data_IF_914466910593
#
_entry.id   IF_914466910593
#
_cell.length_a   1.000
_cell.length_b   1.000
_cell.length_c   1.000
_cell.angle_alpha   90.00
_cell.angle_beta   90.00
_cell.angle_gamma   90.00
#
_symmetry.space_group_name_H-M   'P 1'
#
loop_
_entity.id
_entity.type
_entity.pdbx_description
1 polymer ?
#
# COMPACT_ATOMS: atom_id res chain seq x y z
N UNK A 1 28.56 18.83 0.26
CA UNK A 1 28.75 18.45 1.88
C UNK A 1 27.73 19.58 2.88
N UNK A 2 28.15 20.50 2.41
CA UNK A 2 27.30 22.29 3.44
C UNK A 2 26.03 22.19 3.03
N UNK A 3 25.52 21.87 2.04
CA UNK A 3 23.99 22.13 1.49
C UNK A 3 23.24 20.82 2.48
N UNK A 4 24.28 19.40 2.23
CA UNK A 4 23.17 18.37 2.78
C UNK A 4 23.21 18.52 4.44
N UNK A 5 24.23 18.82 5.13
CA UNK A 5 24.12 19.51 6.55
C UNK A 5 22.76 20.56 6.83
N UNK A 6 22.67 21.74 5.83
CA UNK A 6 21.49 22.33 5.98
C UNK A 6 20.10 21.92 5.77
N UNK A 7 19.60 20.95 4.70
CA UNK A 7 18.71 20.33 5.16
C UNK A 7 18.45 19.43 6.11
N UNK A 8 19.24 18.99 6.63
CA UNK A 8 18.72 18.39 8.08
C UNK A 8 18.87 18.59 9.50
N UNK A 9 19.46 19.97 9.16
CA UNK A 9 18.89 20.71 10.73
C UNK A 9 17.61 21.07 10.99
N UNK A 10 17.07 21.56 9.60
CA UNK A 10 15.26 21.77 9.68
C UNK A 10 14.38 20.85 9.89
N UNK A 11 14.63 19.27 9.47
CA UNK A 11 14.16 18.26 9.13
C UNK A 11 13.27 17.83 10.72
N UNK A 12 13.81 17.83 11.92
CA UNK A 12 13.58 17.39 12.83
C UNK A 12 12.64 18.47 13.57
N UNK A 13 12.40 19.88 13.27
CA UNK A 13 11.15 21.03 13.64
C UNK A 13 10.30 20.57 12.20
N UNK A 14 10.39 20.22 11.32
CA UNK A 14 9.32 19.86 10.08
C UNK A 14 8.80 18.71 10.30
N UNK A 15 9.52 17.54 11.12
CA UNK A 15 8.83 16.24 11.46
C UNK A 15 7.79 16.83 12.88
N UNK A 16 8.74 17.26 13.51
CA UNK A 16 7.64 17.60 14.23
C UNK A 16 6.43 18.62 14.52
N UNK A 17 6.36 19.51 13.42
CA UNK A 17 5.19 20.68 13.12
C UNK A 17 4.44 19.67 12.45
N UNK A 18 4.84 18.49 11.95
CA UNK A 18 3.92 17.45 10.71
C UNK A 18 3.49 16.44 11.53
N UNK A 19 4.34 16.04 12.96
CA UNK A 19 3.60 15.29 13.62
C UNK A 19 2.18 15.35 14.65
N UNK A 20 2.70 17.33 14.93
CA UNK A 20 1.48 17.96 15.91
C UNK A 20 0.31 18.39 14.79
N UNK A 21 0.69 18.29 13.92
CA UNK A 21 -1.07 18.06 13.03
C UNK A 21 -1.64 17.13 12.60
N UNK A 22 -0.79 15.96 12.63
CA UNK A 22 -1.11 14.66 12.51
C UNK A 22 -1.91 14.31 13.43
N UNK A 23 -1.26 14.74 15.10
CA UNK A 23 -2.32 14.06 16.10
C UNK A 23 -3.24 15.05 16.62
N UNK A 24 -3.56 16.57 16.06
CA UNK A 24 -4.58 17.26 16.23
C UNK A 24 -5.64 16.77 15.34
N UNK A 25 -5.57 16.29 13.89
CA UNK A 25 -6.38 15.71 13.33
C UNK A 25 -6.26 14.70 12.84
N UNK A 26 -5.62 13.35 13.65
CA UNK A 26 -6.25 12.26 13.05
C UNK A 26 -7.96 11.46 13.22
N UNK A 27 -8.15 11.91 14.20
CA UNK A 27 -9.52 11.58 14.86
C UNK A 27 -10.43 12.12 14.31
N UNK A 28 -10.11 13.14 12.94
CA UNK A 28 -11.18 13.44 11.83
C UNK A 28 -11.08 11.96 10.49
N UNK A 29 -10.17 11.16 10.84
CA UNK A 29 -10.14 10.23 9.92
C UNK A 29 -11.25 8.90 10.05
N UNK A 30 -11.67 9.32 11.31
CA UNK A 30 -12.61 8.03 12.41
C UNK A 30 -13.78 8.43 12.09
N UNK A 31 -14.45 6.62 11.30
CA UNK A 31 -15.97 6.56 11.68
C UNK A 31 -16.46 5.44 12.18
N UNK A 32 -17.73 5.51 12.92
CA UNK A 32 -18.07 4.80 13.90
C UNK A 32 -18.94 3.98 12.90
N UNK A 33 -19.07 2.81 13.42
CA UNK A 33 -19.88 1.62 12.19
C UNK A 33 -21.19 2.60 11.90
N UNK A 34 -21.46 2.32 10.27
CA UNK A 34 -22.66 2.78 10.12
C UNK A 34 -23.24 2.11 8.96
N UNK A 35 -24.81 2.11 8.96
CA UNK A 35 -25.33 0.99 7.42
C UNK A 35 -24.88 -0.42 7.15
N UNK A 36 -24.44 -0.64 5.92
CA UNK A 36 -23.60 -1.82 5.12
C UNK A 36 -22.27 -1.60 6.29
N UNK A 37 -21.32 -1.10 6.56
CA UNK A 37 -20.47 -0.68 7.31
C UNK A 37 -20.37 -1.58 8.82
N UNK A 38 -20.24 -2.08 9.18
CA UNK A 38 -20.45 -3.23 10.61
C UNK A 38 -19.46 -2.38 11.40
N UNK A 39 -18.15 -1.97 11.47
CA UNK A 39 -17.06 -2.58 12.39
C UNK A 39 -16.78 -0.63 11.90
N UNK A 40 -15.97 -0.21 12.53
CA UNK A 40 -15.28 0.95 12.74
C UNK A 40 -14.30 1.21 11.70
N UNK A 41 -14.04 2.49 11.26
CA UNK A 41 -13.16 2.39 9.61
C UNK A 41 -12.68 4.04 9.52
N UNK A 42 -11.95 3.74 8.50
CA UNK A 42 -10.65 4.90 8.32
C UNK A 42 -12.09 5.72 7.30
N UNK A 43 -11.15 6.64 6.89
CA UNK A 43 -11.74 7.63 5.83
C UNK A 43 -10.53 8.97 5.79
N UNK A 44 -9.92 8.95 4.22
CA UNK A 44 -9.34 9.60 3.89
C UNK A 44 -8.95 11.35 4.40
N UNK A 45 -10.37 11.60 5.32
CA UNK A 45 -10.39 13.56 5.21
C UNK A 45 -10.85 13.86 3.62
N UNK A 46 -10.64 15.42 4.24
CA UNK A 46 -10.66 16.20 2.90
C UNK A 46 -12.37 15.93 2.19
N UNK A 47 -12.02 15.73 1.24
CA UNK A 47 -13.29 15.66 0.14
C UNK A 47 -13.96 14.63 -0.01
N UNK A 48 -13.30 13.62 0.99
CA UNK A 48 -13.21 11.80 0.65
C UNK A 48 -13.81 11.55 2.39
N UNK A 49 -15.69 10.92 2.05
CA UNK A 49 -15.85 10.65 3.32
C UNK A 49 -16.17 9.11 2.93
N UNK A 50 -15.35 8.43 1.99
CA UNK A 50 -15.83 6.64 1.47
C UNK A 50 -14.49 5.95 2.38
N UNK A 51 -14.65 4.99 2.65
CA UNK A 51 -13.71 4.05 3.01
C UNK A 51 -13.08 3.22 1.77
N UNK A 52 -11.73 3.80 1.79
CA UNK A 52 -10.68 2.95 0.72
C UNK A 52 -9.25 2.40 1.08
N UNK A 53 -9.47 1.31 -0.03
CA UNK A 53 -8.74 0.28 0.46
C UNK A 53 -6.92 0.20 1.04
N UNK A 54 -6.03 0.65 0.18
CA UNK A 54 -4.79 1.76 0.51
C UNK A 54 -4.64 2.51 1.33
N UNK A 55 -6.35 3.94 1.46
CA UNK A 55 -5.90 4.70 2.34
C UNK A 55 -5.63 4.39 3.50
N UNK A 56 -6.99 3.61 4.25
CA UNK A 56 -7.04 3.30 5.14
C UNK A 56 -5.90 2.38 5.97
N UNK A 57 -5.02 1.53 4.81
CA UNK A 57 -3.84 1.08 5.37
C UNK A 57 -2.39 2.16 5.45
N UNK A 58 -2.66 2.70 5.01
CA UNK A 58 -1.37 3.91 4.91
C UNK A 58 -1.49 4.85 5.91
N UNK A 59 -2.78 5.30 5.90
CA UNK A 59 -2.64 6.32 7.13
C UNK A 59 -3.49 5.46 8.77
N UNK A 60 -4.22 4.31 9.00
CA UNK A 60 -4.10 3.40 10.19
C UNK A 60 -2.66 3.02 10.74
N UNK A 61 -1.53 2.86 9.56
CA UNK A 61 -0.68 2.36 9.93
C UNK A 61 0.40 3.50 10.53
N UNK A 62 0.26 4.67 9.79
CA UNK A 62 0.85 5.79 10.03
C UNK A 62 0.45 6.84 11.79
N UNK A 63 -1.24 6.48 11.93
CA UNK A 63 -1.21 7.16 13.05
C UNK A 63 -1.83 5.85 13.87
N UNK A 64 -0.77 4.47 13.85
CA UNK A 64 -0.97 4.28 15.22
C UNK A 64 -0.91 4.43 16.41
N UNK A 65 0.13 4.94 16.67
CA UNK A 65 0.28 5.76 18.04
C UNK A 65 -0.85 7.11 18.50
N UNK A 66 -1.49 7.54 17.45
CA UNK A 66 -3.13 7.92 17.80
C UNK A 66 -4.14 7.18 18.09
N UNK A 67 -4.14 5.78 18.31
CA UNK A 67 -4.78 5.27 18.26
C UNK A 67 -6.05 4.55 17.25
N UNK A 68 -5.27 4.82 15.88
CA UNK A 68 -6.26 4.08 14.78
C UNK A 68 -6.27 2.83 14.71
N UNK A 69 -5.48 2.00 15.40
CA UNK A 69 -5.31 0.58 15.04
C UNK A 69 -7.04 -0.34 15.03
N UNK A 70 -8.34 0.56 16.06
CA UNK A 70 -9.16 -0.28 16.17
C UNK A 70 -10.08 -0.13 14.84
N UNK A 71 -9.80 1.46 14.10
CA UNK A 71 -10.09 1.56 12.97
C UNK A 71 -9.59 0.85 11.39
N UNK A 72 -8.13 0.90 11.73
CA UNK A 72 -7.53 0.09 10.61
C UNK A 72 -8.07 -1.09 10.80
N UNK A 73 -8.28 -2.05 11.71
CA UNK A 73 -9.14 -3.49 12.35
C UNK A 73 -10.17 -3.53 11.24
N UNK A 74 -10.81 -2.37 12.10
CA UNK A 74 -12.34 -2.62 11.51
C UNK A 74 -12.32 -2.34 9.52
N UNK A 75 -12.05 -1.61 9.46
CA UNK A 75 -11.86 -1.30 8.05
C UNK A 75 -11.30 -2.47 7.33
N UNK A 76 -10.33 -3.24 7.97
CA UNK A 76 -10.20 -4.66 7.57
C UNK A 76 -11.12 -5.79 6.68
N UNK A 77 -11.64 -5.48 7.95
CA UNK A 77 -13.25 -6.40 8.73
C UNK A 77 -14.51 -5.85 7.51
N UNK A 78 -14.25 -4.52 7.55
CA UNK A 78 -15.33 -4.33 6.08
C UNK A 78 -15.63 -4.87 5.20
N UNK A 79 -14.00 -4.79 4.11
CA UNK A 79 -13.52 -4.97 2.93
C UNK A 79 -14.02 -6.99 3.79
N UNK A 80 -13.12 -7.40 4.67
CA UNK A 80 -13.64 -8.87 4.43
C UNK A 80 -15.27 -9.15 4.60
N UNK A 81 -15.62 -8.76 4.83
CA UNK A 81 -17.40 -8.32 5.21
C UNK A 81 -18.06 -8.57 4.16
N UNK A 82 -17.71 -7.54 3.02
CA UNK A 82 -18.01 -7.02 1.79
C UNK A 82 -17.78 -8.18 0.61
N UNK A 83 -16.41 -8.63 0.76
CA UNK A 83 -16.06 -9.74 0.07
C UNK A 83 -16.99 -10.60 -0.68
N UNK A 84 -17.26 -11.09 -2.31
CA UNK A 84 -17.70 -12.31 -2.12
C UNK A 84 -17.28 -13.56 -1.96
N UNK A 85 -17.80 -14.45 -1.56
CA UNK A 85 -16.69 -15.50 -1.30
C UNK A 85 -16.91 -16.73 -2.27
N UNK A 86 -18.02 -16.51 -3.57
CA UNK A 86 -17.52 -17.38 -4.80
C UNK A 86 -16.63 -17.26 -5.68
N UNK A 87 -16.53 -15.44 -5.88
CA UNK A 87 -15.13 -15.32 -6.99
C UNK A 87 -14.15 -14.59 -6.24
N UNK A 88 -14.19 -14.01 -4.73
CA UNK A 88 -13.32 -13.27 -4.38
C UNK A 88 -13.58 -11.79 -4.58
N UNK A 89 -14.44 -11.29 -5.34
CA UNK A 89 -14.33 -9.78 -5.53
C UNK A 89 -14.96 -8.89 -4.23
N UNK A 90 -14.34 -7.78 -4.25
CA UNK A 90 -14.64 -6.69 -3.81
C UNK A 90 -14.28 -5.63 -4.03
N UNK A 91 -15.06 -4.06 -4.10
CA UNK A 91 -14.92 -3.31 -4.72
C UNK A 91 -13.91 -2.26 -3.67
N UNK A 92 -12.73 -1.74 -4.41
CA UNK A 92 -11.82 -0.87 -3.54
C UNK A 92 -12.12 0.55 -2.76
N UNK A 93 -13.63 0.55 -2.64
CA UNK A 93 -14.24 1.84 -2.02
C UNK A 93 -15.71 1.38 -1.71
N UNK A 94 -15.85 1.24 -0.31
CA UNK A 94 -16.94 1.30 0.16
C UNK A 94 -17.49 2.35 0.85
N UNK A 95 -19.04 1.97 1.29
CA UNK A 95 -19.76 3.30 1.58
C UNK A 95 -20.69 2.30 2.54
N UNK A 96 -21.13 3.29 3.49
CA UNK A 96 -22.36 3.02 4.43
C UNK A 96 -23.77 2.59 3.64
N UNK A 97 -24.17 2.73 2.37
CA UNK A 97 -25.33 2.84 1.73
C UNK A 97 -24.40 1.66 0.84
N UNK A 98 -25.89 0.73 0.77
CA UNK A 98 -26.02 -0.41 0.04
C UNK A 98 -26.26 -0.44 -1.44
N UNK A 99 -26.37 -1.09 -2.65
CA UNK A 99 -24.58 -1.56 -2.68
C UNK A 99 -23.41 -0.34 -2.47
N UNK A 100 -22.35 -1.35 -1.53
CA UNK A 100 -21.16 -0.52 -1.47
C UNK A 100 -20.06 -0.16 -2.40
N UNK A 101 -20.61 0.50 -3.12
CA UNK A 101 -19.85 1.13 -3.90
C UNK A 101 -19.76 2.54 -3.87
N UNK A 102 -18.48 2.93 -4.07
CA UNK A 102 -17.99 4.39 -4.79
C UNK A 102 -16.84 4.53 -5.83
N UNK A 103 -16.70 5.77 -5.87
CA UNK A 103 -16.10 6.52 -7.02
C UNK A 103 -15.23 7.76 -6.51
N UNK A 104 -14.30 7.87 -6.95
CA UNK A 104 -13.08 9.13 -6.06
C UNK A 104 -13.33 10.22 -6.88
N UNK A 105 -14.56 10.38 -7.90
CA UNK A 105 -15.37 11.59 -8.29
C UNK A 105 -16.90 11.26 -8.08
N UNK A 106 -17.40 11.98 -7.25
CA UNK A 106 -18.46 12.36 -6.52
C UNK A 106 -19.75 12.54 -7.92
N UNK A 107 -19.39 12.71 -8.88
CA UNK A 107 -20.30 12.80 -10.01
C UNK A 107 -20.30 11.63 -11.14
N UNK A 108 -19.79 10.24 -10.86
CA UNK A 108 -19.58 9.23 -11.40
C UNK A 108 -19.79 8.03 -10.65
N UNK A 109 -20.50 7.06 -11.35
CA UNK A 109 -20.86 5.83 -10.71
C UNK A 109 -19.79 4.42 -11.26
N UNK A 110 -18.71 4.74 -11.43
CA UNK A 110 -17.59 4.37 -11.87
C UNK A 110 -17.00 3.60 -10.50
N UNK A 111 -17.56 2.49 -10.43
CA UNK A 111 -16.78 1.94 -8.99
C UNK A 111 -15.25 1.70 -9.64
N UNK A 112 -14.89 1.27 -8.35
CA UNK A 112 -13.04 1.10 -8.28
C UNK A 112 -13.76 -1.02 -8.36
N UNK A 113 -12.89 -1.38 -9.39
CA UNK A 113 -13.55 -2.92 -10.36
C UNK A 113 -12.88 -3.85 -8.85
N UNK A 114 -11.82 -3.79 -8.14
CA UNK A 114 -11.67 -4.29 -7.20
C UNK A 114 -10.50 -3.87 -6.15
N UNK A 115 -10.76 -4.33 -4.85
CA UNK A 115 -9.59 -4.09 -3.95
C UNK A 115 -8.31 -4.04 -4.43
N UNK A 116 -7.30 -3.21 -3.93
CA UNK A 116 -5.59 -3.76 -4.04
C UNK A 116 -5.52 -4.51 -3.19
N UNK A 117 -4.66 -5.75 -3.76
CA UNK A 117 -4.12 -6.52 -2.44
C UNK A 117 -3.14 -5.90 -1.70
N UNK A 118 -4.00 -5.46 -0.50
CA UNK A 118 -3.43 -4.81 0.59
C UNK A 118 -4.28 -5.18 1.69
N UNK A 119 -5.29 -6.22 1.62
CA UNK A 119 -6.42 -5.75 2.84
C UNK A 119 -5.69 -6.75 3.78
N UNK A 120 -5.05 -8.12 3.29
CA UNK A 120 -4.73 -9.46 4.85
C UNK A 120 -3.43 -8.37 5.26
N UNK A 121 -2.42 -7.85 4.68
CA UNK A 121 -1.14 -7.31 5.30
C UNK A 121 -1.92 -6.13 5.95
N UNK A 122 -2.97 -5.04 5.34
CA UNK A 122 -3.40 -3.77 6.52
C UNK A 122 -4.18 -4.68 7.64
N UNK A 123 -4.44 -5.74 7.63
CA UNK A 123 -5.37 -6.65 8.70
C UNK A 123 -4.11 -7.00 9.79
N UNK A 124 -2.91 -7.82 9.40
CA UNK A 124 -1.78 -8.07 9.96
C UNK A 124 -0.68 -7.05 10.56
N UNK A 125 -0.97 -5.57 10.20
CA UNK A 125 -0.11 -4.89 10.75
C UNK A 125 -1.84 -4.02 12.06
N UNK A 126 -2.68 -3.70 11.67
CA UNK A 126 -3.45 -3.56 13.12
C UNK A 126 -3.74 -4.78 13.77
N UNK A 127 -3.83 -6.02 13.57
CA UNK A 127 -3.84 -7.03 14.66
C UNK A 127 -2.37 -7.71 15.40
N UNK A 128 -1.49 -6.95 14.87
CA UNK A 128 0.03 -7.40 15.58
C UNK A 128 0.35 -6.01 16.06
N UNK A 129 -0.24 -5.54 16.04
CA UNK A 129 0.05 -3.75 16.61
C UNK A 129 -0.15 -3.91 18.54
N UNK A 130 0.01 -3.22 19.32
CA UNK A 130 -0.22 -3.06 20.36
C UNK A 130 -1.54 -2.72 20.36
N UNK A 131 -2.33 -3.88 21.49
CA UNK A 131 -3.59 -4.12 21.52
C UNK A 131 -4.52 -4.81 21.00
N UNK A 132 -3.74 -5.71 19.53
CA UNK A 132 -4.65 -5.99 18.46
C UNK A 132 -4.62 -7.45 18.86
N UNK A 133 -5.55 -8.53 18.23
CA UNK A 133 -5.70 -10.02 18.44
C UNK A 133 -5.87 -10.32 16.77
N UNK A 134 -4.27 -11.25 16.75
CA UNK A 134 -4.64 -12.41 15.08
C UNK A 134 -5.55 -13.21 15.26
N UNK A 135 -6.01 -13.69 16.42
CA UNK A 135 -7.14 -14.89 16.33
C UNK A 135 -8.40 -14.12 15.95
N UNK A 136 -8.41 -12.84 16.52
CA UNK A 136 -10.15 -12.01 16.02
C UNK A 136 -10.12 -12.35 14.91
N UNK A 137 -9.44 -12.48 13.61
CA UNK A 137 -9.59 -12.26 12.32
C UNK A 137 -9.90 -14.00 11.62
N UNK A 138 -9.62 -15.17 12.39
CA UNK A 138 -9.65 -16.32 11.67
C UNK A 138 -11.66 -16.77 11.42
N UNK A 139 -12.13 -16.17 11.48
CA UNK A 139 -13.53 -16.07 11.05
C UNK A 139 -13.75 -15.43 9.45
N UNK A 140 -12.55 -14.33 9.46
CA UNK A 140 -12.59 -14.09 8.04
C UNK A 140 -11.82 -14.73 7.18
N UNK A 141 -11.08 -15.78 7.64
CA UNK A 141 -9.98 -16.77 6.92
C UNK A 141 -10.78 -17.04 5.41
N UNK A 142 -12.29 -17.36 5.18
CA UNK A 142 -12.96 -17.93 4.03
C UNK A 142 -12.75 -16.57 2.77
N UNK A 143 -12.82 -15.25 3.78
CA UNK A 143 -12.90 -13.96 2.53
C UNK A 143 -10.90 -13.69 2.29
N UNK A 144 -10.72 -13.95 3.18
CA UNK A 144 -8.70 -13.76 2.82
C UNK A 144 -8.92 -14.68 1.57
N UNK A 145 -8.66 -15.90 1.93
CA UNK A 145 -8.83 -17.27 1.16
C UNK A 145 -9.17 -16.82 -0.35
N UNK A 146 -10.66 -16.62 -0.74
CA UNK A 146 -11.49 -15.93 -1.42
C UNK A 146 -10.66 -14.37 -2.20
N UNK A 147 -10.32 -13.78 -1.85
CA UNK A 147 -9.27 -12.54 -2.27
C UNK A 147 -8.37 -12.79 -2.82
N UNK A 148 -7.01 -13.86 -2.06
CA UNK A 148 -5.98 -14.65 -2.47
C UNK A 148 -6.68 -15.25 -4.28
N UNK A 149 -7.63 -15.92 -3.55
CA UNK A 149 -7.87 -16.45 -5.17
C UNK A 149 -8.61 -15.76 -6.21
N UNK A 150 -8.64 -14.43 -6.13
CA UNK A 150 -9.37 -13.85 -7.17
C UNK A 150 -8.47 -13.16 -8.43
N UNK A 151 -6.66 -13.36 -7.87
CA UNK A 151 -5.68 -12.95 -8.36
C UNK A 151 -5.80 -14.11 -9.40
N UNK A 152 -5.69 -15.21 -8.58
CA UNK A 152 -5.17 -16.40 -9.90
C UNK A 152 -6.48 -16.68 -10.93
N UNK A 153 -7.36 -16.14 -11.17
CA UNK A 153 -8.41 -16.33 -11.75
C UNK A 153 -8.15 -16.05 -13.71
N UNK A 154 -8.45 -16.85 -14.30
CA UNK A 154 -8.69 -15.51 -15.74
C UNK A 154 -9.68 -14.63 -15.68
N UNK A 155 -9.52 -13.39 -15.97
CA UNK A 155 -8.63 -12.87 -16.71
C UNK A 155 -7.17 -12.42 -15.62
N UNK A 156 -7.24 -12.60 -14.45
CA UNK A 156 -6.11 -11.92 -13.59
C UNK A 156 -5.04 -12.25 -14.27
N UNK A 157 -4.82 -14.11 -13.91
CA UNK A 157 -3.60 -14.58 -14.03
C UNK A 157 -3.08 -14.74 -15.54
N UNK A 158 -2.35 -14.25 -16.21
CA UNK A 158 -1.81 -14.67 -17.82
C UNK A 158 -1.36 -15.75 -17.98
N UNK A 159 -1.73 -16.85 -18.38
CA UNK A 159 -1.54 -18.02 -18.42
C UNK A 159 -0.10 -17.98 -19.30
N UNK A 160 0.72 -17.21 -20.12
CA UNK A 160 2.18 -17.34 -20.82
C UNK A 160 2.81 -17.06 -19.62
N UNK A 161 3.12 -16.03 -19.29
CA UNK A 161 3.71 -15.47 -17.91
C UNK A 161 3.78 -16.07 -16.67
N UNK A 162 2.40 -16.46 -16.32
CA UNK A 162 1.87 -16.53 -15.03
C UNK A 162 2.10 -14.60 -14.39
N UNK A 163 1.78 -13.47 -14.81
CA UNK A 163 1.97 -12.64 -14.26
C UNK A 163 0.56 -12.20 -13.71
N UNK A 164 0.22 -11.26 -12.98
CA UNK A 164 -0.89 -10.98 -12.49
C UNK A 164 -1.29 -9.48 -13.24
N UNK A 165 -2.60 -9.05 -13.45
CA UNK A 165 -2.86 -7.92 -14.04
C UNK A 165 -3.57 -6.80 -13.54
N UNK A 166 -3.70 -6.32 -13.59
CA UNK A 166 -4.47 -5.05 -13.21
C UNK A 166 -5.75 -4.48 -14.24
N UNK A 167 -7.02 -4.66 -13.84
CA UNK A 167 -8.13 -4.57 -14.80
C UNK A 167 -7.93 -2.95 -15.47
N UNK A 168 -7.80 -1.70 -14.96
CA UNK A 168 -6.83 -0.80 -15.76
C UNK A 168 -6.23 -0.09 -14.40
N UNK A 169 -5.98 1.35 -14.61
CA UNK A 169 -5.05 2.23 -13.85
C UNK A 169 -5.99 2.65 -12.64
N UNK A 170 -7.24 3.13 -12.54
CA UNK A 170 -8.29 3.48 -11.63
C UNK A 170 -7.59 2.58 -10.39
N UNK A 171 -7.62 1.05 -11.04
CA UNK A 171 -7.49 -0.19 -9.91
C UNK A 171 -6.05 -0.25 -9.46
N UNK A 172 -5.56 0.13 -9.83
CA UNK A 172 -4.05 0.25 -9.49
C UNK A 172 -3.45 1.64 -8.60
N UNK A 173 -5.03 2.64 -8.27
CA UNK A 173 -4.53 3.94 -7.63
C UNK A 173 -4.20 4.94 -7.80
N UNK A 174 -2.93 4.74 -9.40
CA UNK A 174 -2.78 5.68 -9.87
C UNK A 174 -2.95 6.34 -11.12
N UNK A 175 -3.96 6.76 -11.36
CA UNK A 175 -5.92 6.81 -12.19
C UNK A 175 -5.04 7.20 -13.76
N UNK A 176 -3.87 7.65 -13.64
CA UNK A 176 -3.13 8.66 -15.44
C UNK A 176 -1.85 7.89 -15.04
N UNK A 177 -1.34 6.63 -14.48
CA UNK A 177 -0.19 6.34 -14.88
C UNK A 177 0.24 6.25 -16.03
N UNK A 178 1.44 6.58 -16.30
CA UNK A 178 2.36 6.51 -17.74
C UNK A 178 2.53 5.27 -17.83
N UNK A 179 2.51 3.96 -17.01
CA UNK A 179 2.12 2.50 -17.64
C UNK A 179 1.35 2.37 -17.94
N UNK A 180 0.23 2.98 -18.27
CA UNK A 180 -0.55 2.76 -19.80
C UNK A 180 -0.92 4.40 -20.46
N UNK A 181 -1.34 3.99 -21.53
CA UNK A 181 -1.37 4.99 -23.12
C UNK A 181 -2.79 5.49 -22.88
N UNK A 182 -3.87 4.71 -22.39
CA UNK A 182 -5.88 4.67 -22.08
C UNK A 182 -5.41 4.20 -21.02
N UNK A 183 -5.56 4.89 -19.65
CA UNK A 183 -5.56 4.66 -18.57
C UNK A 183 -6.85 4.01 -17.95
N UNK A 184 -7.89 4.64 -18.24
CA UNK A 184 -8.87 3.27 -17.74
C UNK A 184 -9.93 4.33 -18.56
N UNK A 185 -11.35 4.19 -18.17
CA UNK A 185 -12.77 4.81 -18.34
C UNK A 185 -12.63 6.07 -18.27
N UNK A 186 -12.05 7.11 -17.69
CA UNK A 186 -12.09 8.31 -17.60
C UNK A 186 -11.03 8.83 -19.09
N UNK A 187 -10.68 7.90 -19.94
CA UNK A 187 -9.93 8.56 -21.09
C UNK A 187 -10.53 8.08 -22.14
N UNK A 188 -11.81 8.82 -22.64
CA UNK A 188 -12.97 8.12 -23.32
C UNK A 188 -12.30 7.94 -24.63
N UNK A 189 -11.77 9.42 -24.72
CA UNK A 189 -10.95 9.47 -26.73
C UNK A 189 -9.95 7.93 -26.57
N UNK A 190 -9.61 7.69 -26.49
CA UNK A 190 -9.18 6.15 -26.57
C UNK A 190 -9.09 5.03 -25.71
N UNK A 191 -9.65 5.12 -24.28
CA UNK A 191 -10.29 3.72 -23.86
C UNK A 191 -11.03 2.66 -24.16
N UNK A 192 -10.79 1.63 -23.99
CA UNK A 192 -11.69 0.83 -24.84
C UNK A 192 -11.77 -1.08 -23.66
N UNK A 193 -12.68 -1.14 -23.31
CA UNK A 193 -12.75 -2.48 -22.56
C UNK A 193 -12.02 -3.98 -23.18
N UNK A 194 -11.15 -3.72 -24.35
CA UNK A 194 -10.12 -4.58 -24.99
C UNK A 194 -8.83 -3.95 -23.96
N UNK A 195 -8.78 -3.06 -23.71
CA UNK A 195 -7.70 -2.65 -22.67
C UNK A 195 -7.29 -3.13 -21.22
N UNK A 196 -8.49 -3.76 -20.95
CA UNK A 196 -8.56 -4.10 -19.66
C UNK A 196 -7.67 -5.52 -19.46
N UNK A 197 -6.86 -5.86 -18.32
CA UNK A 197 -6.50 -6.43 -17.89
C UNK A 197 -5.03 -6.76 -18.68
N UNK A 198 -4.77 -5.56 -19.20
CA UNK A 198 -3.36 -5.88 -20.24
C UNK A 198 -2.46 -5.68 -19.42
N UNK A 199 -2.23 -4.97 -18.41
CA UNK A 199 -1.30 -4.10 -17.50
C UNK A 199 -0.75 -5.19 -16.51
N UNK A 200 0.33 -5.84 -16.44
CA UNK A 200 1.27 -6.81 -15.06
C UNK A 200 2.39 -5.60 -14.94
N UNK A 201 2.23 -5.21 -13.72
CA UNK A 201 2.89 -4.52 -13.16
C UNK A 201 3.86 -4.73 -11.41
N UNK A 202 5.02 -4.25 -11.26
CA UNK A 202 5.85 -4.63 -10.45
C UNK A 202 4.76 -4.92 -8.88
N UNK A 203 4.21 -3.87 -8.66
CA UNK A 203 3.45 -3.42 -7.91
C UNK A 203 2.38 -3.78 -7.67
N UNK A 204 1.23 -4.55 -8.35
CA UNK A 204 0.66 -5.75 -8.24
C UNK A 204 1.42 -7.37 -7.30
N UNK A 205 2.50 -7.27 -8.03
CA UNK A 205 3.29 -8.77 -7.90
C UNK A 205 3.71 -8.04 -6.12
N UNK A 206 4.35 -7.07 -6.30
CA UNK A 206 4.81 -6.84 -4.73
C UNK A 206 3.71 -7.10 -3.14
N UNK A 207 2.27 -6.51 -4.06
CA UNK A 207 1.70 -6.19 -3.06
C UNK A 207 0.78 -7.72 -2.42
N UNK A 208 0.77 -8.45 -3.43
CA UNK A 208 0.26 -9.96 -3.82
C UNK A 208 0.99 -10.72 -2.89
N UNK A 209 2.41 -10.87 -3.31
CA UNK A 209 3.56 -11.40 -2.39
C UNK A 209 3.45 -11.08 -1.24
N UNK A 210 3.04 -9.97 -0.45
CA UNK A 210 2.61 -9.41 0.87
C UNK A 210 1.71 -9.76 1.33
N UNK A 211 0.63 -10.19 0.71
CA UNK A 211 -0.68 -10.13 1.20
C UNK A 211 -0.65 -11.82 1.02
N UNK A 212 0.06 -12.75 0.53
CA UNK A 212 0.75 -14.49 0.67
C UNK A 212 1.36 -14.51 1.93
N UNK A 213 2.07 -13.23 2.72
CA UNK A 213 2.89 -13.38 3.84
C UNK A 213 2.55 -13.08 4.89
N UNK A 214 1.61 -12.27 4.64
CA UNK A 214 0.86 -11.36 5.87
C UNK A 214 -0.18 -13.12 6.43
N UNK A 215 -1.41 -13.70 5.12
CA UNK A 215 -1.70 -14.69 5.18
C UNK A 215 -0.99 -15.87 5.97
N UNK A 216 0.21 -16.08 5.65
CA UNK A 216 0.93 -17.52 6.44
C UNK A 216 1.12 -16.90 7.91
N UNK A 217 0.99 -15.53 8.38
CA UNK A 217 1.44 -15.06 9.59
C UNK A 217 0.08 -15.59 10.35
N UNK A 218 -1.02 -14.85 9.61
CA UNK A 218 -1.75 -15.52 10.41
C UNK A 218 -2.20 -16.64 10.61
N UNK A 219 -2.18 -17.85 9.55
CA UNK A 219 -2.37 -19.25 9.65
C UNK A 219 -1.18 -19.73 10.86
N UNK A 220 -0.02 -19.41 11.18
CA UNK A 220 1.08 -19.57 11.81
C UNK A 220 0.29 -18.97 13.37
N UNK A 221 -0.25 -18.30 13.71
CA UNK A 221 -0.89 -17.36 15.15
C UNK A 221 -2.31 -18.52 15.43
N UNK A 222 -2.53 -18.57 13.91
CA UNK A 222 -3.99 -19.51 14.33
C UNK A 222 -3.71 -20.74 14.83
N UNK A 223 -2.34 -21.77 14.30
CA UNK A 223 -2.21 -22.88 14.72
C UNK A 223 -2.02 -22.74 16.16
N UNK A 224 -0.73 -21.67 16.81
CA UNK A 224 -0.29 -21.52 18.20
C UNK A 224 -1.79 -21.55 18.77
N UNK A 225 -2.58 -21.04 18.33
CA UNK A 225 -3.72 -20.61 19.50
C UNK A 225 -4.57 -21.92 19.25
N UNK A 226 -4.48 -22.71 18.59
CA UNK A 226 -5.07 -23.90 18.25
C UNK A 226 -4.61 -25.35 19.27
N UNK A 227 -3.39 -25.08 19.33
CA UNK A 227 -2.66 -25.68 20.06
C UNK A 227 -2.95 -25.70 21.64
N UNK A 228 -3.14 -24.26 21.75
CA UNK A 228 -2.30 -23.70 23.32
C UNK A 228 -3.87 -23.87 23.69
N UNK A 229 -4.77 -23.67 23.08
CA UNK A 229 -6.81 -23.60 23.84
C UNK A 229 -6.31 -24.65 25.15
N UNK A 230 -6.58 -24.77 25.98
CA UNK A 230 -7.09 -25.44 27.16
C UNK A 230 -8.42 -25.98 26.92
N UNK A 231 -8.49 -27.42 27.44
CA UNK A 231 -9.87 -28.13 27.05
C UNK A 231 -9.97 -29.31 28.21
N UNK A 232 -10.85 -29.52 28.45
CA UNK A 232 -10.96 -30.50 30.03
C UNK A 232 -11.13 -32.35 29.50
N UNK A 233 -11.16 -32.23 27.54
CA UNK A 233 -11.63 -33.40 27.89
C UNK A 233 -10.70 -33.95 26.93
N UNK A 234 -10.20 -35.10 26.02
CA UNK A 234 -9.29 -35.56 25.15
C UNK A 234 -9.86 -35.41 23.38
N UNK A 235 -11.16 -35.83 23.54
CA UNK A 235 -11.51 -35.44 21.98
C UNK A 235 -11.39 -33.81 21.71
N UNK A 236 -11.21 -33.31 22.67
CA UNK A 236 -11.29 -31.81 22.37
C UNK A 236 -9.02 -31.55 22.17
N UNK A 237 -8.67 -32.53 22.27
CA UNK A 237 -7.02 -32.63 22.21
C UNK A 237 -7.13 -33.13 20.79
N UNK A 238 -7.48 -33.89 20.28
CA UNK A 238 -7.07 -34.33 18.68
C UNK A 238 -7.84 -33.20 17.64
N UNK A 239 -9.15 -32.66 17.84
CA UNK A 239 -9.31 -31.47 17.15
C UNK A 239 -8.38 -30.51 17.27
N UNK A 240 -7.91 -29.95 18.06
CA UNK A 240 -7.20 -28.69 17.96
C UNK A 240 -6.27 -29.05 17.48
N UNK A 241 -5.33 -30.06 17.77
CA UNK A 241 -4.30 -30.78 17.07
C UNK A 241 -4.36 -30.73 15.51
N UNK A 242 -5.74 -31.58 14.84
CA UNK A 242 -6.37 -31.11 13.12
C UNK A 242 -5.85 -29.97 13.00
N UNK A 243 -7.10 -29.13 13.80
CA UNK A 243 -7.19 -27.54 13.11
C UNK A 243 -5.48 -27.09 13.23
N UNK A 244 -4.64 -27.02 14.36
CA UNK A 244 -3.50 -26.73 14.10
C UNK A 244 -2.78 -27.21 13.54
N UNK A 245 -3.17 -28.37 12.87
CA UNK A 245 -2.18 -29.13 11.54
C UNK A 245 -2.90 -28.26 9.95
N UNK A 246 -3.75 -28.16 9.76
CA UNK A 246 -4.54 -27.47 8.93
C UNK A 246 -3.96 -25.73 8.49
N UNK A 247 -3.96 -25.24 9.84
CA UNK A 247 -3.63 -23.81 9.88
C UNK A 247 -1.94 -23.94 9.70
N UNK A 248 -1.13 -24.87 9.97
CA UNK A 248 0.41 -24.96 9.81
C UNK A 248 0.62 -25.43 8.44
N UNK A 249 -0.61 -25.66 7.72
CA UNK A 249 -0.47 -26.32 6.38
C UNK A 249 -0.87 -25.08 5.39
N UNK A 250 -1.58 -24.34 5.92
CA UNK A 250 -2.11 -23.45 4.81
C UNK A 250 -0.79 -22.17 5.18
N UNK A 251 -0.24 -22.25 6.19
CA UNK A 251 1.10 -21.35 6.38
C UNK A 251 2.12 -21.86 5.55
N UNK A 252 2.25 -22.56 5.28
CA UNK A 252 2.96 -23.64 4.50
C UNK A 252 2.72 -23.28 2.60
N UNK A 253 1.51 -23.73 2.78
CA UNK A 253 1.00 -23.18 1.51
C UNK A 253 1.52 -21.40 0.87
N UNK A 254 1.04 -20.57 1.89
CA UNK A 254 0.85 -19.52 1.72
C UNK A 254 2.87 -18.65 1.34
N UNK A 255 3.53 -19.27 2.18
CA UNK A 255 4.56 -19.13 2.38
C UNK A 255 5.43 -19.80 0.97
N UNK A 256 4.66 -20.66 0.10
CA UNK A 256 5.25 -21.32 -0.93
C UNK A 256 4.51 -20.46 -2.12
N UNK A 257 3.25 -19.80 -1.82
CA UNK A 257 2.63 -18.64 -2.97
C UNK A 257 3.53 -17.59 -3.13
N UNK A 258 4.14 -16.90 -2.23
CA UNK A 258 4.68 -15.97 -1.61
C UNK A 258 5.90 -16.28 -2.44
N UNK A 259 6.91 -17.16 -2.51
CA UNK A 259 7.96 -17.36 -2.69
C UNK A 259 8.38 -17.91 -4.63
N UNK A 260 7.08 -18.31 -4.77
CA UNK A 260 6.54 -18.31 -6.30
C UNK A 260 6.49 -17.13 -6.81
N UNK A 261 5.76 -16.10 -6.73
CA UNK A 261 5.07 -15.04 -6.87
C UNK A 261 6.62 -14.13 -6.99
N UNK A 262 7.31 -14.77 -6.38
CA UNK A 262 8.97 -13.92 -6.05
C UNK A 262 9.55 -14.19 -7.16
N UNK A 263 9.62 -15.30 -7.59
CA UNK A 263 10.34 -16.18 -8.86
C UNK A 263 9.47 -15.19 -9.73
N UNK A 264 8.47 -15.28 -10.08
CA UNK A 264 7.65 -15.08 -11.20
C UNK A 264 7.88 -13.37 -11.57
N UNK A 265 7.85 -12.86 -10.91
CA UNK A 265 8.03 -11.13 -10.62
C UNK A 265 9.88 -11.09 -11.07
N UNK A 266 10.70 -11.35 -10.45
CA UNK A 266 12.09 -11.60 -10.93
C UNK A 266 12.30 -11.91 -12.68
N UNK A 267 11.82 -12.98 -12.46
CA UNK A 267 11.95 -13.99 -14.13
C UNK A 267 11.62 -13.01 -15.17
N UNK A 268 10.62 -12.60 -14.89
CA UNK A 268 9.84 -12.06 -15.92
C UNK A 268 9.72 -10.35 -15.93
N UNK A 269 10.06 -9.58 -14.89
CA UNK A 269 9.99 -8.11 -14.89
C UNK A 269 11.40 -7.43 -14.42
N UNK A 270 11.96 -8.17 -14.07
CA UNK A 270 12.69 -7.60 -13.75
C UNK A 270 14.26 -7.63 -15.51
N UNK A 271 14.66 -6.12 -15.59
CA UNK A 271 15.67 -5.73 -16.45
C UNK A 271 16.79 -5.61 -16.27
N UNK A 272 17.91 -5.96 -16.69
CA UNK A 272 19.13 -5.93 -16.27
C UNK A 272 19.87 -4.94 -17.16
N UNK A 273 19.43 -4.23 -18.39
CA UNK A 273 19.62 -3.07 -19.10
C UNK A 273 19.01 -1.95 -18.63
N UNK A 274 17.70 -2.16 -17.97
CA UNK A 274 17.22 -0.65 -17.15
C UNK A 274 17.44 -0.71 -15.57
N UNK A 275 18.22 -1.55 -15.33
CA UNK A 275 18.33 -1.67 -13.41
C UNK A 275 16.91 -1.67 -12.66
N UNK A 276 15.97 -2.10 -13.28
CA UNK A 276 14.78 -2.38 -12.46
C UNK A 276 13.51 -3.16 -12.72
N UNK A 277 12.92 -3.51 -12.32
CA UNK A 277 11.61 -4.06 -12.43
C UNK A 277 10.34 -3.51 -13.84
N UNK A 278 10.46 -3.34 -15.33
CA UNK A 278 9.42 -2.81 -16.04
C UNK A 278 8.18 -4.12 -16.00
N UNK A 279 7.46 -3.02 -16.19
CA UNK A 279 6.05 -3.68 -16.36
C UNK A 279 5.92 -4.11 -17.96
N UNK A 280 5.01 -5.11 -17.74
CA UNK A 280 4.62 -5.76 -19.37
C UNK A 280 3.04 -5.69 -19.46
N UNK A 281 2.80 -4.91 -20.68
CA UNK A 281 1.76 -5.21 -21.50
C UNK A 281 1.20 -6.66 -22.15
N UNK A 282 0.83 -7.47 -21.33
CA UNK A 282 0.36 -9.08 -21.88
C UNK A 282 -0.39 -9.11 -23.18
N UNK A 283 -1.34 -8.19 -23.81
CA UNK A 283 -1.44 -8.40 -24.77
C UNK A 283 -0.79 -8.00 -25.99
N UNK A 284 0.06 -7.17 -25.86
CA UNK A 284 1.68 -6.68 -27.14
C UNK A 284 2.40 -7.77 -27.02
N UNK A 285 2.67 -7.81 -25.66
CA UNK A 285 3.78 -9.14 -25.22
C UNK A 285 4.95 -7.75 -25.37
N UNK A 286 4.86 -6.48 -25.05
CA UNK A 286 6.49 -5.82 -24.73
C UNK A 286 6.19 -5.43 -23.54
N UNK A 287 7.81 -5.10 -22.92
CA UNK A 287 7.30 -4.00 -21.87
C UNK A 287 7.65 -2.87 -21.93
N UNK A 288 6.81 -2.27 -21.11
CA UNK A 288 6.45 -0.49 -20.79
C UNK A 288 7.60 0.07 -19.91
N UNK A 289 8.89 0.93 -20.48
CA UNK A 289 10.14 1.19 -19.74
C UNK A 289 10.02 2.32 -19.45
N UNK A 290 8.61 2.94 -18.94
CA UNK A 290 8.92 4.18 -18.16
C UNK A 290 9.11 4.02 -16.85
N UNK A 291 9.87 5.04 -16.24
CA UNK A 291 10.61 5.67 -14.61
C UNK A 291 9.06 5.91 -14.09
N UNK A 292 8.70 4.96 -13.26
CA UNK A 292 7.37 5.35 -12.22
C UNK A 292 7.98 5.21 -10.73
N UNK A 293 6.77 5.83 -9.60
CA UNK A 293 7.51 5.26 -8.35
C UNK A 293 6.85 3.64 -8.16
N UNK A 294 6.78 3.08 -9.00
CA UNK A 294 6.47 1.82 -9.33
C UNK A 294 8.07 0.95 -9.15
N UNK A 295 8.96 1.16 -9.63
CA UNK A 295 10.18 0.74 -9.34
C UNK A 295 10.36 1.12 -8.34
N UNK A 296 10.35 1.03 -6.83
CA UNK A 296 10.33 1.33 -5.69
C UNK A 296 9.72 -0.19 -5.15
N UNK A 297 8.36 -0.64 -5.71
CA UNK A 297 7.69 -1.71 -4.80
C UNK A 297 7.98 -2.86 -4.32
N UNK A 298 9.38 -3.46 -5.45
CA UNK A 298 10.02 -4.56 -5.17
C UNK A 298 10.83 -4.40 -4.25
N UNK A 299 10.80 -2.96 -4.31
CA UNK A 299 12.38 -2.82 -3.17
C UNK A 299 11.50 -2.84 -1.67
N UNK A 300 10.64 -2.12 -1.48
CA UNK A 300 9.64 -2.14 -0.51
C UNK A 300 8.94 -3.17 0.16
N UNK A 301 8.76 -4.05 -0.67
CA UNK A 301 8.50 -5.38 -0.53
C UNK A 301 9.72 -6.81 0.04
N UNK A 302 10.94 -6.40 0.07
CA UNK A 302 12.07 -6.96 0.47
C UNK A 302 11.87 -8.24 -0.81
N UNK A 303 11.82 -7.88 -2.35
CA UNK A 303 11.67 -8.84 -3.33
C UNK A 303 12.76 -8.99 -3.92
N UNK A 304 13.88 -8.07 -3.80
CA UNK A 304 15.18 -7.58 -4.40
C UNK A 304 16.25 -8.47 -4.46
N UNK A 305 17.55 -8.87 -4.84
CA UNK A 305 18.97 -9.07 -3.94
C UNK A 305 19.32 -7.82 -4.08
N UNK A 306 20.28 -7.91 -3.17
CA UNK A 306 21.40 -6.11 -3.15
C UNK A 306 21.76 -5.53 -4.25
N UNK A 307 22.33 -6.42 -5.46
CA UNK A 307 22.89 -6.05 -6.82
C UNK A 307 21.48 -5.52 -7.58
N UNK A 308 20.35 -5.80 -7.24
CA UNK A 308 18.75 -4.94 -7.57
C UNK A 308 18.85 -4.00 -6.94
N UNK A 309 18.98 -4.01 -6.16
CA UNK A 309 18.39 -2.91 -5.01
C UNK A 309 19.78 -1.46 -5.02
N UNK A 310 21.01 -1.94 -5.48
CA UNK A 310 22.14 -0.47 -5.95
C UNK A 310 21.80 0.18 -7.02
N UNK A 311 21.07 -1.32 -8.08
CA UNK A 311 20.59 -0.30 -9.27
C UNK A 311 19.35 0.55 -9.42
N UNK A 312 18.43 0.12 -8.28
CA UNK A 312 16.99 0.61 -8.09
C UNK A 312 17.25 2.14 -7.50
N UNK A 313 18.60 1.68 -6.45
CA UNK A 313 18.85 3.32 -5.69
C UNK A 313 19.54 3.95 -7.15
N UNK A 314 19.96 4.16 -7.67
CA UNK A 314 20.52 4.25 -8.89
C UNK A 314 19.70 5.16 -9.24
N UNK A 315 18.52 4.70 -9.78
CA UNK A 315 17.28 4.96 -10.28
C UNK A 315 16.59 5.70 -10.03
N UNK A 316 16.04 5.66 -8.75
CA UNK A 316 15.73 6.23 -7.52
C UNK A 316 16.70 7.87 -7.38
N UNK A 317 17.63 7.78 -7.14
CA UNK A 317 18.63 9.03 -7.02
C UNK A 317 18.73 9.68 -8.45
N UNK A 318 18.43 9.54 -9.18
CA UNK A 318 18.70 9.86 -10.60
C UNK A 318 18.10 11.48 -10.44
N UNK A 319 19.00 12.46 -11.51
CA UNK A 319 18.02 13.83 -11.45
C UNK A 319 16.67 13.98 -11.83
N UNK A 320 16.29 13.01 -12.93
CA UNK A 320 14.91 12.74 -13.96
C UNK A 320 13.78 12.57 -12.55
N UNK A 321 14.09 11.65 -11.62
CA UNK A 321 13.19 11.22 -10.71
C UNK A 321 13.41 12.08 -9.41
N UNK A 322 14.59 11.71 -8.49
CA UNK A 322 14.97 12.65 -7.07
C UNK A 322 14.65 14.01 -7.38
N UNK A 323 13.94 14.73 -7.10
CA UNK A 323 13.27 16.24 -7.49
C UNK A 323 13.39 16.54 -5.95
N UNK A 324 13.40 18.73 -6.08
CA UNK A 324 14.03 18.57 -4.51
C UNK A 324 12.65 18.58 -3.26
N UNK A 325 11.67 18.03 -3.66
CA UNK A 325 10.49 17.86 -2.79
C UNK A 325 10.31 16.30 -2.57
N UNK A 326 11.37 15.33 -3.33
CA UNK A 326 11.11 13.56 -3.27
C UNK A 326 11.57 13.52 -4.57
N UNK A 327 10.56 11.61 -4.92
CA UNK A 327 10.81 11.21 -5.51
C UNK A 327 9.23 11.59 -6.35
N UNK A 328 9.88 11.90 -8.04
CA UNK A 328 8.44 11.98 -8.54
C UNK A 328 7.86 10.88 -9.05
N UNK A 329 6.26 10.99 -8.94
CA UNK A 329 5.48 9.36 -9.68
C UNK A 329 6.15 9.10 -11.00
N UNK A 330 6.44 9.80 -11.40
CA UNK A 330 6.75 9.61 -13.31
C UNK A 330 8.15 10.64 -13.37
N UNK A 331 9.19 10.11 -13.79
CA UNK A 331 10.48 10.57 -14.94
C UNK A 331 10.38 11.75 -15.56
N UNK A 332 11.08 13.11 -15.02
CA UNK A 332 10.25 14.39 -15.77
C UNK A 332 11.36 14.42 -17.48
N UNK A 333 11.94 12.88 -17.98
CA UNK A 333 12.32 12.90 -19.14
C UNK A 333 10.66 12.16 -19.76
N UNK A 334 9.82 11.75 -19.23
CA UNK A 334 8.73 11.13 -20.08
C UNK A 334 7.99 12.50 -20.67
N UNK A 335 8.16 12.27 -21.76
CA UNK A 335 7.13 13.70 -22.58
C UNK A 335 5.61 13.49 -22.56
N UNK A 336 5.14 12.69 -21.08
CA UNK A 336 4.05 13.00 -20.99
C UNK A 336 4.35 13.58 -19.06
N UNK A 337 4.92 14.19 -18.59
CA UNK A 337 5.38 14.33 -17.17
C UNK A 337 4.82 15.67 -17.20
N UNK A 338 4.13 16.29 -16.12
CA UNK A 338 3.66 17.14 -15.35
C UNK A 338 2.77 17.18 -14.14
N UNK A 339 3.15 18.46 -13.90
CA UNK A 339 2.26 18.66 -12.24
C UNK A 339 1.00 19.35 -12.30
N UNK A 340 0.54 19.62 -13.36
CA UNK A 340 -0.72 20.05 -13.45
C UNK A 340 -2.16 19.07 -12.04
N UNK A 341 -3.18 19.66 -12.35
CA UNK A 341 -4.35 19.00 -12.05
C UNK A 341 -5.07 18.54 -13.02
N UNK A 342 -4.36 17.31 -13.27
CA UNK A 342 -5.49 16.40 -14.51
C UNK A 342 -6.80 15.91 -14.58
N UNK A 343 -7.09 15.11 -13.31
CA UNK A 343 -8.22 14.66 -13.15
C UNK A 343 -8.92 15.06 -12.44
N UNK A 344 -10.36 15.40 -12.89
CA UNK A 344 -11.31 15.68 -11.59
C UNK A 344 -11.91 14.29 -10.70
N UNK A 345 -11.85 15.14 -9.20
CA UNK A 345 -12.07 16.28 -8.73
C UNK A 345 -10.37 16.92 -8.90
N UNK A 346 -9.31 15.67 -8.57
CA UNK A 346 -8.08 16.32 -8.55
C UNK A 346 -7.02 14.77 -8.57
N UNK A 347 -6.97 14.16 -9.24
CA UNK A 347 -5.23 13.90 -9.44
C UNK A 347 -4.35 14.11 -10.35
N UNK A 348 -3.38 13.35 -10.18
CA UNK A 348 -2.20 13.26 -11.34
C UNK A 348 -0.95 12.38 -10.93
N UNK A 349 -0.38 11.67 -11.35
CA UNK A 349 -0.10 10.26 -10.99
C UNK A 349 1.94 10.41 -12.17
N UNK A 350 1.54 11.55 -13.04
CA UNK A 350 2.58 11.85 -14.18
C UNK A 350 3.77 12.66 -13.94
N UNK A 351 3.74 12.93 -12.42
CA UNK A 351 4.94 13.81 -12.18
C UNK A 351 4.78 14.09 -10.54
N UNK A 352 4.01 14.88 -10.38
CA UNK A 352 3.43 14.94 -8.64
C UNK A 352 4.17 14.03 -7.67
N UNK A 353 5.20 14.76 -6.43
CA UNK A 353 5.24 14.08 -5.28
C UNK A 353 3.96 13.25 -4.33
N UNK A 354 4.06 12.09 -4.14
CA UNK A 354 3.03 11.58 -3.41
C UNK A 354 3.37 10.88 -2.41
N UNK A 355 3.16 10.91 -0.96
CA UNK A 355 3.81 10.68 0.60
C UNK A 355 3.94 9.23 0.31
N UNK A 356 2.50 8.54 0.13
CA UNK A 356 2.78 6.47 0.00
C UNK A 356 4.25 6.38 -0.76
N UNK A 357 4.18 6.79 -2.15
CA UNK A 357 4.97 5.80 -2.99
C UNK A 357 6.45 6.84 -2.35
N UNK A 358 6.34 7.89 -2.08
CA UNK A 358 8.06 8.14 -1.35
C UNK A 358 8.91 7.62 0.43
N UNK A 359 7.52 7.02 0.85
CA UNK A 359 7.75 6.56 2.02
C UNK A 359 7.84 4.78 1.95
N UNK A 360 7.18 4.43 0.92
CA UNK A 360 7.57 2.97 0.54
C UNK A 360 9.28 3.03 0.16
N UNK A 361 9.69 3.74 -0.98
CA UNK A 361 10.66 4.06 -1.39
C UNK A 361 11.47 4.42 -0.18
N UNK A 362 11.68 5.13 0.51
CA UNK A 362 12.19 5.29 2.00
C UNK A 362 12.35 4.01 2.59
N UNK A 363 11.60 3.45 2.93
CA UNK A 363 11.56 2.34 3.39
C UNK A 363 12.16 1.43 3.09
N UNK A 364 11.83 1.02 1.89
CA UNK A 364 13.10 -0.07 1.17
C UNK A 364 13.84 -0.01 1.28
N UNK A 365 14.43 1.07 0.84
CA UNK A 365 16.25 1.64 0.61
C UNK A 365 16.65 1.24 1.98
N UNK A 366 15.81 1.90 3.16
CA UNK A 366 16.68 1.68 4.67
C UNK A 366 16.60 0.31 4.88
N UNK A 367 15.60 -0.74 4.27
CA UNK A 367 15.66 -2.54 4.47
C UNK A 367 16.95 -2.85 3.49
N UNK A 368 17.49 -2.07 2.54
CA UNK A 368 18.81 -2.77 2.24
C UNK A 368 19.56 -1.84 2.08
N UNK A 369 19.63 -1.43 3.27
CA UNK A 369 21.16 -0.26 3.92
C UNK A 369 21.57 0.85 3.05
N UNK A 370 20.58 1.40 2.50
CA UNK A 370 20.72 2.84 1.54
C UNK A 370 19.83 3.70 2.88
N UNK A 371 20.45 4.01 3.62
CA UNK A 371 19.51 4.84 4.77
C UNK A 371 20.71 6.50 4.78
N UNK A 372 21.24 6.39 4.17
CA UNK A 372 21.27 8.07 3.92
C UNK A 372 20.42 8.50 2.44
N UNK A 373 20.14 7.97 1.47
CA UNK A 373 19.76 8.23 0.62
C UNK A 373 17.85 8.15 0.95
N UNK A 374 17.49 6.64 1.61
CA UNK A 374 15.89 6.97 2.56
C UNK A 374 15.75 8.23 3.27
N UNK A 375 16.74 8.36 4.26
CA UNK A 375 16.67 9.83 4.79
C UNK A 375 16.29 10.86 4.13
N UNK A 376 17.03 11.32 3.10
CA UNK A 376 17.21 12.80 1.96
C UNK A 376 16.34 12.51 1.63
N UNK A 377 15.44 11.51 0.56
CA UNK A 377 13.90 11.27 0.67
C UNK A 377 12.85 11.81 1.57
N UNK A 378 13.22 10.97 3.23
CA UNK A 378 12.28 11.50 3.79
C UNK A 378 12.37 12.86 4.05
N UNK A 379 13.46 13.52 4.42
CA UNK A 379 13.35 14.89 4.85
C UNK A 379 12.84 15.75 3.58
N UNK A 380 13.22 15.75 2.16
CA UNK A 380 12.59 16.26 0.99
C UNK A 380 11.15 16.29 0.95
N UNK A 381 10.09 15.04 1.72
CA UNK A 381 8.97 15.30 1.82
C UNK A 381 8.54 15.51 2.96
N UNK A 382 9.27 15.50 3.99
CA UNK A 382 9.02 15.78 5.21
C UNK A 382 8.75 17.39 4.98
N UNK A 383 9.74 18.40 4.72
CA UNK A 383 9.84 19.55 3.93
C UNK A 383 8.90 19.91 3.15
N UNK A 384 8.22 19.29 2.63
CA UNK A 384 7.17 19.71 1.91
C UNK A 384 5.78 19.77 2.48
N UNK A 385 5.60 18.78 2.96
CA UNK A 385 4.28 18.63 4.14
C UNK A 385 4.46 19.83 5.08
N UNK A 386 5.62 20.51 5.73
CA UNK A 386 5.76 21.50 6.64
C UNK A 386 5.64 22.54 5.98
N UNK A 387 5.92 22.51 4.81
CA UNK A 387 6.21 24.23 4.17
C UNK A 387 4.65 24.15 3.54
N UNK A 388 3.56 23.87 3.30
CA UNK A 388 2.32 23.54 3.11
C UNK A 388 1.47 24.07 4.62
N UNK A 389 2.03 23.40 5.46
CA UNK A 389 1.39 23.58 6.67
C UNK A 389 1.70 24.95 7.29
N UNK A 390 3.01 25.40 7.14
CA UNK A 390 2.94 27.04 7.69
C UNK A 390 2.40 28.09 6.18
N UNK A 391 2.26 27.66 5.14
CA UNK A 391 1.52 28.04 3.70
C UNK A 391 0.25 28.33 4.04
N UNK A 392 -0.53 27.41 4.07
CA UNK A 392 -1.78 27.10 4.04
C UNK A 392 -2.84 26.63 5.31
N UNK A 393 -1.88 25.94 6.30
CA UNK A 393 -2.36 25.84 7.45
C UNK A 393 -3.06 24.45 7.44
N UNK A 394 -2.98 23.10 6.35
CA UNK A 394 -3.72 21.99 5.93
C UNK A 394 -2.79 21.80 5.10
N UNK A 395 -2.71 20.16 5.08
CA UNK A 395 -1.71 19.53 4.09
C UNK A 395 -2.91 19.16 2.81
N UNK A 396 -2.18 18.89 1.67
CA UNK A 396 -2.74 18.83 0.37
C UNK A 396 -2.54 16.92 -0.09
N UNK A 397 -3.49 16.63 -1.17
CA UNK A 397 -3.10 14.98 -1.49
C UNK A 397 -1.71 14.77 -2.18
N UNK A 398 -1.28 16.06 -2.78
CA UNK A 398 -0.12 15.53 -3.86
C UNK A 398 0.77 16.93 -4.15
N UNK A 399 2.21 16.81 -4.19
CA UNK A 399 2.99 18.17 -4.11
C UNK A 399 3.64 18.25 -5.55
N UNK A 400 3.93 19.83 -6.07
CA UNK A 400 4.39 19.72 -7.51
C UNK A 400 5.67 19.37 -7.45
N UNK A 401 6.47 18.63 -8.20
CA UNK A 401 7.71 18.28 -7.87
C UNK A 401 8.79 19.46 -8.91
N UNK A 402 8.18 20.36 -9.44
CA UNK A 402 9.16 21.89 -9.59
C UNK A 402 9.45 23.01 -8.67
N UNK A 403 8.33 22.86 -8.00
CA UNK A 403 8.38 24.32 -6.77
C UNK A 403 7.74 23.81 -5.36
N UNK A 404 6.94 22.13 -4.91
CA UNK A 404 6.67 22.24 -3.94
C UNK A 404 5.26 22.49 -3.35
N UNK A 405 4.86 23.66 -4.40
CA UNK A 405 3.65 23.74 -4.03
C UNK A 405 1.85 22.57 -4.04
N UNK A 406 1.30 22.92 -3.47
CA UNK A 406 0.52 21.89 -2.90
C UNK A 406 -0.10 21.63 -3.91
N UNK A 407 -0.85 20.21 -4.50
CA UNK A 407 -1.77 19.90 -5.29
C UNK A 407 -2.73 19.28 -4.81
N UNK A 408 -3.88 19.12 -5.03
CA UNK A 408 -4.93 19.19 -4.62
C UNK A 408 -5.07 17.67 -4.23
N UNK A 409 -6.08 17.17 -3.33
CA UNK A 409 -7.06 17.69 -2.52
C UNK A 409 -6.78 18.30 -1.10
N UNK A 410 -7.21 19.69 -0.73
CA UNK A 410 -6.81 20.01 0.40
C UNK A 410 -7.56 19.10 1.95
N UNK A 411 -7.03 19.11 2.88
CA UNK A 411 -7.38 18.69 4.34
C UNK A 411 -7.30 17.46 3.92
N UNK A 412 -6.35 16.82 3.27
CA UNK A 412 -5.36 15.34 2.99
C UNK A 412 -4.64 14.90 3.88
N UNK A 413 -5.79 14.00 4.93
CA UNK A 413 -4.72 13.43 5.89
C UNK A 413 -4.23 12.00 5.22
N UNK A 414 -5.16 11.39 4.98
CA UNK A 414 -5.04 9.73 4.62
C UNK A 414 -3.32 8.85 4.50
N UNK A 415 -2.60 8.81 3.60
CA UNK A 415 -1.19 8.56 3.34
C UNK A 415 -0.13 9.75 3.63
N UNK A 416 -0.57 11.09 4.00
CA UNK A 416 0.15 12.32 4.43
C UNK A 416 0.75 11.92 5.96
N UNK A 417 -0.43 11.63 6.88
CA UNK A 417 0.22 11.21 7.71
C UNK A 417 1.21 10.55 8.03
N UNK A 418 2.05 9.68 7.07
CA UNK A 418 3.11 8.78 7.38
C UNK A 418 4.38 9.52 7.39
N UNK A 419 4.24 11.02 7.03
CA UNK A 419 5.23 12.12 7.30
C UNK A 419 5.92 12.23 8.92
N UNK A 420 4.38 11.91 9.46
CA UNK A 420 4.73 12.24 11.13
C UNK A 420 5.84 11.36 11.96
N UNK A 421 5.97 10.62 11.30
CA UNK A 421 7.02 9.33 12.00
C UNK A 421 7.98 9.39 10.91
N UNK A 422 8.39 9.70 9.81
CA UNK A 422 9.33 8.92 8.67
C UNK A 422 10.68 9.13 9.04
N UNK A 423 10.77 10.22 9.30
CA UNK A 423 12.41 10.60 9.41
C UNK A 423 12.74 9.90 11.06
N UNK A 424 11.95 10.22 11.84
CA UNK A 424 12.38 9.45 13.23
C UNK A 424 12.41 8.01 12.86
N UNK A 425 11.51 7.17 12.09
CA UNK A 425 11.43 6.01 11.50
C UNK A 425 12.90 5.36 11.54
N UNK A 426 13.17 5.78 10.33
CA UNK A 426 14.09 5.59 9.42
C UNK A 426 15.45 5.58 10.23
N UNK A 427 15.82 6.77 11.20
CA UNK A 427 16.71 7.10 12.18
C UNK A 427 16.77 5.93 13.15
N UNK A 428 15.67 5.52 13.80
CA UNK A 428 15.72 4.36 14.79
C UNK A 428 15.49 3.07 14.12
N UNK A 429 15.46 2.86 12.98
CA UNK A 429 15.05 1.69 11.72
C UNK A 429 13.88 1.20 12.15
N UNK A 430 13.16 1.27 12.24
CA UNK A 430 11.50 1.17 12.51
C UNK A 430 10.92 1.30 10.95
N UNK A 431 10.41 -0.03 10.71
CA UNK A 431 9.54 0.11 9.15
C UNK A 431 8.13 -0.62 9.52
N UNK A 432 7.18 0.54 9.48
CA UNK A 432 5.53 0.45 10.72
C UNK A 432 5.12 -0.37 9.55
N UNK A 433 5.51 -1.02 8.19
CA UNK A 433 4.96 -1.76 7.50
C UNK A 433 5.45 -3.12 6.90
N UNK A 434 6.15 -3.51 8.21
CA UNK A 434 6.92 -4.74 8.06
C UNK A 434 5.84 -6.21 8.84
N UNK A 435 6.00 -6.84 8.21
CA UNK A 435 5.50 -8.08 8.55
C UNK A 435 6.02 -9.18 9.16
N UNK A 436 6.04 -8.88 10.35
CA UNK A 436 6.67 -9.70 11.46
C UNK A 436 6.30 -10.59 11.72
N UNK A 437 6.47 -12.35 12.25
CA UNK A 437 5.80 -12.87 13.59
C UNK A 437 5.71 -11.43 14.99
N UNK A 438 4.68 -11.82 15.58
CA UNK A 438 4.34 -11.34 16.94
C UNK A 438 5.50 -11.95 17.46
N UNK A 439 6.39 -10.62 18.59
CA UNK A 439 7.65 -11.66 19.40
C UNK A 439 6.59 -11.90 20.77
N UNK A 440 6.87 -13.03 20.89
CA UNK A 440 6.39 -13.97 21.97
C UNK A 440 5.68 -12.56 23.06
N UNK A 441 4.83 -13.01 23.52
CA UNK A 441 4.60 -12.53 24.95
C UNK A 441 5.36 -12.89 25.94
N UNK A 442 5.98 -12.26 26.90
CA UNK A 442 6.35 -12.70 28.13
C UNK A 442 5.17 -12.87 28.72
N UNK A 443 5.25 -14.13 29.31
CA UNK A 443 3.68 -14.95 29.77
C UNK A 443 4.77 -14.04 30.84
N UNK A 444 3.79 -12.82 31.90
CA UNK A 444 3.69 -11.95 33.14
C UNK A 444 3.45 -13.19 34.22
N UNK A 445 4.67 -13.63 34.50
CA UNK A 445 4.01 -14.68 36.20
C UNK A 445 3.66 -13.94 36.74
N UNK A 446 2.51 -13.66 37.22
CA UNK A 446 1.94 -13.02 38.57
C UNK A 446 0.64 -13.98 39.19
#
# INVERSE_FOLDING_TARGET
MLHAFSLLANVDDDETLCRAYAASHANETWRQPSGALQYPYLVPAGPYEQEWDWDSVFLGTGTLRWGSREYLDGSMRNFFAATNLSDGSVTGCLTPTKPTICSSDPHQTDALVHAKPILIQGAWLAASAPGGDPKSFEPFKPAMEALLAYWDRPPRRDPRTQLRTWHDQMETGADNSVLSLCPNARSPECWSESQAWTLAAPDAMSLLVREHAAMALFADEWAEAAEAAEAAAVHNRERRLRRAKEHRSLAARHRTARDDLTAVLNARLWRADLGYHASWNVSSAEYIEARTYVIAMPLWAGLVNASQAASIARVLSASDMLSPVGVRSTSSLDPRYSNADIIVPYSNWRGPMWVNANAMAAYGLAAYGYNDLALEIASRVVGALAADLRTSGQWHEAYSTDDGSALAAPGFLSWNTLVAELVSNLKQRINPFELAPRSPRKHSEN
#
